data_IF_210320710651
#
_entry.id   IF_210320710651
#
_cell.length_a   1.000
_cell.length_b   1.000
_cell.length_c   1.000
_cell.angle_alpha   90.00
_cell.angle_beta   90.00
_cell.angle_gamma   90.00
#
_symmetry.space_group_name_H-M   'P 1'
#
loop_
_entity.id
_entity.type
_entity.pdbx_description
1 polymer ?
#
# COMPACT_ATOMS: atom_id res chain seq x y z
N UNK A 1 -14.25 -4.10 -0.13
CA UNK A 1 -14.91 -4.14 -1.31
C UNK A 1 -15.31 -2.73 -1.50
N UNK A 2 -14.76 -1.92 -2.26
CA UNK A 2 -14.90 -0.50 -2.38
C UNK A 2 -15.28 -1.16 -3.89
N UNK A 3 -16.40 0.04 -4.38
CA UNK A 3 -16.61 0.17 -6.22
C UNK A 3 -16.86 1.56 -6.46
N UNK A 4 -16.01 2.38 -7.05
CA UNK A 4 -16.43 3.68 -7.33
C UNK A 4 -16.66 3.91 -8.69
N UNK A 5 -17.52 4.79 -9.22
CA UNK A 5 -17.78 5.00 -10.37
C UNK A 5 -17.84 6.63 -10.59
N UNK A 6 -16.71 6.99 -11.45
CA UNK A 6 -16.51 8.21 -12.04
C UNK A 6 -17.15 8.68 -13.06
N UNK A 7 -17.95 9.78 -13.37
CA UNK A 7 -17.87 10.60 -14.55
C UNK A 7 -18.02 12.15 -14.45
N UNK A 8 -17.09 12.31 -15.15
CA UNK A 8 -17.06 14.28 -15.36
C UNK A 8 -18.35 14.51 -15.99
N UNK A 9 -18.79 15.95 -14.55
CA UNK A 9 -19.96 16.16 -15.06
C UNK A 9 -20.00 17.50 -15.71
N UNK A 10 -18.41 17.83 -16.01
CA UNK A 10 -18.37 19.21 -16.39
C UNK A 10 -18.18 19.33 -18.40
N UNK A 11 -17.34 18.27 -19.01
CA UNK A 11 -16.74 17.82 -20.16
C UNK A 11 -16.98 16.53 -20.65
N UNK A 12 -18.50 16.03 -20.03
CA UNK A 12 -18.45 14.24 -20.58
C UNK A 12 -17.30 13.36 -21.18
N UNK A 13 -15.94 13.82 -20.73
CA UNK A 13 -15.05 13.04 -21.32
C UNK A 13 -14.31 12.03 -20.65
N UNK A 14 -14.65 11.75 -19.33
CA UNK A 14 -14.25 11.03 -18.61
C UNK A 14 -15.32 10.27 -17.96
N UNK A 15 -14.68 8.67 -18.83
CA UNK A 15 -16.12 7.98 -17.80
C UNK A 15 -15.65 6.43 -17.51
N UNK A 16 -15.15 6.40 -16.43
CA UNK A 16 -14.26 5.26 -15.78
C UNK A 16 -15.00 4.53 -14.39
N UNK A 17 -14.89 3.07 -14.11
CA UNK A 17 -15.11 2.00 -12.65
C UNK A 17 -13.87 1.99 -12.59
N UNK A 18 -14.27 2.11 -11.09
CA UNK A 18 -12.76 1.68 -10.14
C UNK A 18 -13.57 0.74 -9.42
N UNK A 19 -12.64 -0.75 -9.11
CA UNK A 19 -13.03 -1.76 -8.03
C UNK A 19 -11.77 -1.46 -7.31
N UNK A 20 -11.91 -1.57 -6.00
CA UNK A 20 -11.11 -1.88 -5.04
C UNK A 20 -11.20 -2.74 -4.10
N UNK A 21 -10.52 -3.91 -4.05
CA UNK A 21 -10.58 -5.03 -3.54
C UNK A 21 -9.42 -4.89 -2.14
N UNK A 22 -9.61 -4.87 -0.54
CA UNK A 22 -8.32 -5.10 -0.10
C UNK A 22 -9.14 -5.97 1.61
N UNK A 23 -7.87 -6.53 1.93
CA UNK A 23 -7.81 -7.98 2.82
C UNK A 23 -6.96 -7.45 3.36
N UNK A 24 -7.30 -7.34 4.75
CA UNK A 24 -6.25 -7.22 5.88
C UNK A 24 -6.48 -8.50 7.09
N UNK A 25 -5.16 -9.07 7.50
CA UNK A 25 -5.06 -9.69 8.79
C UNK A 25 -4.05 -9.58 9.46
N UNK A 26 -4.24 -9.30 10.76
CA UNK A 26 -4.06 -9.54 12.05
C UNK A 26 -3.39 -10.76 12.87
N UNK A 27 -2.47 -11.56 13.17
CA UNK A 27 -2.56 -12.88 14.15
C UNK A 27 -1.45 -12.47 14.69
N UNK A 28 -2.08 -12.40 16.12
CA UNK A 28 -1.20 -11.75 17.44
C UNK A 28 -0.89 -13.21 18.76
N UNK A 29 0.25 -13.38 18.66
CA UNK A 29 1.00 -14.81 19.61
C UNK A 29 1.61 -14.27 20.95
N UNK A 30 1.53 -15.04 21.65
CA UNK A 30 2.88 -14.88 22.60
C UNK A 30 2.03 -14.09 24.03
N UNK A 31 0.56 -14.05 24.46
CA UNK A 31 0.57 -13.33 24.77
C UNK A 31 0.15 -11.29 24.42
N UNK A 32 -0.08 -11.30 23.16
CA UNK A 32 -0.22 -10.11 22.33
C UNK A 32 1.79 -9.28 21.98
N UNK A 33 2.57 -9.74 22.21
CA UNK A 33 3.92 -9.32 22.67
C UNK A 33 4.41 -9.29 20.91
N UNK A 34 3.69 -10.52 20.05
CA UNK A 34 4.13 -10.24 18.83
C UNK A 34 2.82 -10.44 17.70
N UNK A 35 3.08 -9.76 16.69
CA UNK A 35 1.98 -9.27 15.90
C UNK A 35 2.49 -9.81 14.18
N UNK A 36 1.88 -10.28 13.54
CA UNK A 36 1.97 -10.32 11.93
C UNK A 36 0.72 -10.00 11.49
N UNK A 37 1.23 -8.36 10.62
CA UNK A 37 0.05 -7.93 10.04
C UNK A 37 0.03 -8.46 8.71
N UNK A 38 -0.55 -8.66 7.71
CA UNK A 38 -0.68 -8.82 6.46
C UNK A 38 -1.87 -8.24 5.31
N UNK A 39 -1.60 -7.42 4.66
CA UNK A 39 -2.41 -6.71 3.66
C UNK A 39 -2.11 -7.37 2.35
N UNK A 40 -3.53 -7.14 1.58
CA UNK A 40 -3.53 -7.31 0.13
C UNK A 40 -4.55 -6.63 -0.35
N UNK A 41 -4.42 -5.84 -1.43
CA UNK A 41 -4.77 -4.57 -1.97
C UNK A 41 -4.89 -4.80 -3.98
N UNK A 42 -5.86 -4.98 -4.25
CA UNK A 42 -5.89 -4.98 -5.87
C UNK A 42 -7.14 -3.58 -6.18
N UNK A 43 -6.80 -3.16 -6.79
CA UNK A 43 -7.21 -2.11 -8.00
C UNK A 43 -7.63 -2.21 -9.53
N UNK A 44 -8.75 -1.98 -9.77
CA UNK A 44 -9.06 -2.50 -11.03
C UNK A 44 -9.38 -1.19 -11.34
N UNK A 45 -8.99 -0.25 -12.83
CA UNK A 45 -9.71 0.40 -13.30
C UNK A 45 -9.88 0.37 -14.44
N UNK A 46 -11.56 0.36 -14.91
CA UNK A 46 -12.20 -0.20 -16.88
C UNK A 46 -12.94 0.91 -16.80
N UNK A 47 -12.34 1.32 -18.47
CA UNK A 47 -12.53 2.60 -19.08
C UNK A 47 -12.59 1.94 -20.56
N UNK A 48 -13.15 2.89 -21.64
CA UNK A 48 -13.45 2.56 -22.83
C UNK A 48 -12.11 3.14 -23.68
N UNK A 49 -11.82 3.70 -23.12
CA UNK A 49 -10.49 4.17 -23.62
C UNK A 49 -9.46 4.63 -22.18
N UNK A 50 -8.28 4.28 -22.71
CA UNK A 50 -7.12 4.37 -21.62
C UNK A 50 -6.93 5.84 -21.46
N UNK A 51 -7.59 6.78 -22.14
CA UNK A 51 -7.08 8.20 -22.50
C UNK A 51 -8.24 8.98 -21.77
N UNK A 52 -9.65 8.33 -21.25
CA UNK A 52 -10.60 9.12 -20.46
C UNK A 52 -10.49 9.13 -18.84
N UNK A 53 -9.26 8.22 -18.95
CA UNK A 53 -8.84 8.39 -17.42
C UNK A 53 -7.45 9.15 -16.77
N UNK A 54 -8.17 10.19 -16.69
CA UNK A 54 -7.46 11.24 -15.39
C UNK A 54 -6.01 10.90 -14.97
N UNK A 55 -4.63 11.46 -15.10
CA UNK A 55 -3.85 10.01 -14.59
C UNK A 55 -3.77 10.40 -13.29
N UNK A 56 -4.16 11.39 -12.62
CA UNK A 56 -4.16 11.65 -11.18
C UNK A 56 -5.23 10.66 -10.03
N UNK A 57 -5.99 9.91 -11.28
CA UNK A 57 -7.17 9.15 -10.85
C UNK A 57 -6.62 7.67 -11.21
N UNK A 58 -5.58 7.62 -11.96
CA UNK A 58 -4.79 6.34 -11.75
C UNK A 58 -4.23 5.66 -10.54
N UNK A 59 -4.30 4.60 -10.72
CA UNK A 59 -4.00 3.29 -8.96
C UNK A 59 -2.42 3.49 -9.52
N UNK A 60 -2.23 3.93 -7.97
CA UNK A 60 -0.86 4.16 -7.74
C UNK A 60 0.07 3.76 -6.91
N UNK A 61 0.90 3.06 -6.75
CA UNK A 61 2.08 2.65 -5.72
C UNK A 61 3.27 3.35 -5.53
N UNK A 62 4.04 3.26 -4.36
CA UNK A 62 4.92 3.47 -3.90
C UNK A 62 5.10 4.92 -2.50
N UNK A 63 5.44 5.23 -1.85
CA UNK A 63 5.34 6.31 -0.43
C UNK A 63 5.33 4.94 0.89
N UNK A 64 4.71 5.94 1.75
CA UNK A 64 4.44 5.26 2.90
C UNK A 64 3.09 4.53 3.34
N UNK A 65 2.58 3.91 2.66
CA UNK A 65 1.24 3.48 2.79
C UNK A 65 1.71 2.45 1.56
N UNK A 66 2.07 1.96 0.96
CA UNK A 66 2.47 1.35 -0.07
C UNK A 66 3.77 0.62 -0.39
N UNK A 67 4.38 0.89 -1.08
CA UNK A 67 5.87 0.24 -0.98
C UNK A 67 6.40 1.39 -0.33
N UNK A 68 6.79 1.02 0.52
CA UNK A 68 7.89 1.90 1.77
C UNK A 68 9.33 2.47 0.70
N UNK A 69 9.85 1.29 0.51
CA UNK A 69 11.16 1.85 -0.31
C UNK A 69 10.95 2.49 -1.67
N UNK A 70 10.11 2.94 -2.01
CA UNK A 70 10.05 4.23 -3.08
C UNK A 70 9.58 5.22 -3.25
N UNK A 71 9.81 6.34 -3.85
CA UNK A 71 8.89 7.75 -3.57
C UNK A 71 7.54 7.72 -3.60
N UNK A 72 6.88 8.61 -2.76
CA UNK A 72 5.06 8.80 -3.48
C UNK A 72 4.91 9.16 -4.74
N UNK A 73 3.96 7.81 -5.53
CA UNK A 73 2.98 7.71 -6.48
C UNK A 73 4.27 7.32 -7.55
N UNK A 74 5.41 6.47 -7.23
CA UNK A 74 6.38 6.47 -7.92
C UNK A 74 6.33 5.86 -9.44
N UNK A 75 5.04 4.65 -8.71
CA UNK A 75 4.43 4.11 -10.14
C UNK A 75 3.05 3.77 -10.58
N UNK A 76 2.55 4.31 -11.63
CA UNK A 76 0.96 5.07 -12.32
C UNK A 76 0.60 3.43 -13.02
N UNK A 77 -0.78 3.14 -13.02
CA UNK A 77 -1.27 2.43 -14.39
C UNK A 77 -2.85 2.71 -14.10
N UNK A 78 -3.42 1.71 -14.85
CA UNK A 78 -4.56 1.10 -15.09
C UNK A 78 -5.09 0.44 -14.07
N UNK A 79 -4.43 -0.51 -13.41
CA UNK A 79 -4.12 -1.40 -12.39
C UNK A 79 -3.13 -1.65 -11.46
N UNK A 80 -3.96 -1.88 -10.12
CA UNK A 80 -2.47 -2.27 -9.52
C UNK A 80 -2.75 -3.94 -8.57
N UNK A 81 -1.76 -4.04 -7.91
CA UNK A 81 -1.50 -4.83 -6.96
C UNK A 81 -0.24 -4.83 -6.08
N UNK A 82 -0.62 -5.27 -4.41
CA UNK A 82 -0.06 -4.85 -3.63
C UNK A 82 -0.44 -5.87 -2.47
N UNK A 83 1.38 -6.35 -1.96
CA UNK A 83 1.15 -6.52 -0.81
C UNK A 83 2.27 -6.22 0.39
N UNK A 84 1.34 -6.23 1.49
CA UNK A 84 2.80 -5.78 2.78
C UNK A 84 2.55 -6.81 4.12
N UNK A 85 3.44 -6.97 4.58
CA UNK A 85 3.75 -8.36 5.46
C UNK A 85 4.34 -7.26 6.38
N UNK A 86 4.23 -7.05 7.50
CA UNK A 86 4.78 -6.51 8.84
C UNK A 86 4.97 -7.62 10.09
N UNK A 87 5.33 -7.65 10.77
CA UNK A 87 6.07 -8.48 11.92
C UNK A 87 6.47 -7.24 13.10
N UNK A 88 5.67 -7.08 14.02
CA UNK A 88 5.59 -6.18 14.94
C UNK A 88 6.30 -7.18 16.27
N UNK A 89 7.32 -6.77 17.02
CA UNK A 89 7.15 -6.99 18.56
C UNK A 89 7.05 -5.87 19.44
N UNK A 90 6.59 -5.95 20.29
CA UNK A 90 6.26 -5.25 21.70
C UNK A 90 7.35 -5.42 22.37
N UNK A 91 8.11 -4.27 22.57
CA UNK A 91 9.46 -4.28 23.11
C UNK A 91 9.17 -2.97 24.70
N UNK A 92 8.03 -2.34 24.28
CA UNK A 92 7.60 -1.55 25.94
C UNK A 92 6.12 -1.48 25.69
N UNK A 93 5.20 -0.99 26.69
CA UNK A 93 3.91 -0.72 26.40
C UNK A 93 3.25 0.17 25.36
N UNK A 94 4.57 1.51 25.50
CA UNK A 94 4.01 1.60 24.43
C UNK A 94 4.94 1.93 23.03
N UNK A 95 6.00 1.29 22.73
CA UNK A 95 6.40 0.86 21.80
C UNK A 95 6.56 -0.50 21.03
N UNK A 96 6.73 -0.51 19.67
CA UNK A 96 6.90 -1.43 18.48
C UNK A 96 8.06 -1.38 18.24
N UNK A 97 9.03 -2.33 17.80
CA UNK A 97 9.63 -2.78 16.21
C UNK A 97 9.23 -3.52 15.59
N UNK A 98 9.10 -2.90 14.01
CA UNK A 98 8.78 -3.58 13.25
C UNK A 98 9.80 -4.15 12.12
N UNK A 99 9.26 -5.30 11.83
CA UNK A 99 9.79 -5.37 10.11
C UNK A 99 9.20 -5.91 9.29
N UNK A 100 9.03 -5.08 7.81
CA UNK A 100 8.64 -5.22 7.08
C UNK A 100 8.94 -5.77 5.36
N UNK A 101 8.39 -6.00 5.01
CA UNK A 101 8.65 -6.37 3.83
C UNK A 101 7.15 -6.51 2.75
N UNK A 102 7.05 -5.10 1.86
CA UNK A 102 6.42 -5.05 0.15
C UNK A 102 6.80 -5.09 -1.12
N UNK A 103 5.53 -6.04 -1.30
CA UNK A 103 5.41 -6.49 -2.81
C UNK A 103 4.59 -5.92 -3.83
N UNK A 104 4.50 -5.24 -4.88
CA UNK A 104 3.24 -4.92 -5.64
C UNK A 104 3.96 -4.37 -7.08
N UNK A 105 3.23 -4.57 -7.77
CA UNK A 105 3.15 -3.81 -9.15
C UNK A 105 1.54 -2.83 -9.83
N UNK A 106 2.00 -2.19 -10.88
CA UNK A 106 1.00 -1.88 -11.56
C UNK A 106 0.99 -1.96 -13.12
N UNK A 107 0.02 -2.23 -13.77
CA UNK A 107 -0.05 -2.67 -15.15
C UNK A 107 -1.11 -2.56 -15.92
N UNK A 108 -0.81 -2.42 -17.41
CA UNK A 108 -2.06 -1.99 -18.05
C UNK A 108 -3.31 -3.04 -18.53
N UNK A 109 -2.75 -4.09 -18.54
CA UNK A 109 -3.38 -5.43 -19.07
C UNK A 109 -3.87 -6.02 -17.69
N UNK A 110 -4.98 -6.49 -17.59
CA UNK A 110 -5.56 -7.07 -16.58
C UNK A 110 -5.16 -8.79 -16.66
N UNK A 111 -4.63 -9.58 -18.20
CA UNK A 111 -3.83 -10.56 -18.12
C UNK A 111 -2.39 -10.55 -17.71
N UNK A 112 -1.91 -9.42 -17.19
CA UNK A 112 -0.38 -9.23 -16.55
C UNK A 112 -0.40 -9.50 -14.99
N UNK A 113 -1.96 -9.66 -14.59
CA UNK A 113 -2.20 -9.94 -12.94
C UNK A 113 -1.38 -11.04 -12.96
N UNK A 114 -0.54 -11.29 -11.72
CA UNK A 114 0.16 -12.15 -11.19
C UNK A 114 1.18 -11.99 -10.35
N UNK A 115 2.30 -12.64 -9.83
CA UNK A 115 3.47 -12.54 -8.41
C UNK A 115 4.44 -12.27 -9.38
N UNK A 116 4.35 -11.96 -10.84
CA UNK A 116 5.73 -12.08 -11.53
C UNK A 116 6.10 -10.49 -11.77
N UNK A 117 7.19 -10.07 -11.70
CA UNK A 117 7.80 -8.62 -11.73
C UNK A 117 7.37 -7.96 -10.99
N UNK A 118 7.19 -8.01 -9.80
CA UNK A 118 6.76 -7.08 -8.13
C UNK A 118 8.09 -6.51 -8.11
N UNK A 119 7.59 -4.90 -7.72
CA UNK A 119 8.35 -4.33 -7.59
C UNK A 119 8.34 -4.69 -5.89
N UNK A 120 10.06 -4.68 -4.99
CA UNK A 120 9.49 -4.96 -3.79
C UNK A 120 10.66 -3.67 -2.54
N UNK A 121 10.40 -4.03 -1.44
CA UNK A 121 10.71 -3.09 -0.59
C UNK A 121 10.68 -4.13 0.66
N UNK A 122 11.80 -3.66 1.89
CA UNK A 122 11.87 -3.98 2.86
C UNK A 122 12.50 -3.23 3.69
N UNK A 123 12.39 -3.32 5.32
CA UNK A 123 12.87 -2.89 5.90
C UNK A 123 12.46 -2.67 7.39
N UNK A 124 13.07 -2.01 8.42
CA UNK A 124 12.78 -1.88 9.59
C UNK A 124 12.04 -0.56 10.46
N UNK A 125 11.37 -0.36 11.19
CA UNK A 125 11.27 1.06 11.75
C UNK A 125 10.81 0.59 13.53
N UNK A 126 10.09 1.61 13.80
CA UNK A 126 9.43 1.72 15.13
C UNK A 126 8.09 2.42 15.22
N UNK A 127 7.08 1.63 16.33
CA UNK A 127 5.63 2.56 16.26
C UNK A 127 5.79 2.95 17.62
N UNK A 128 5.26 3.82 18.20
CA UNK A 128 4.90 4.50 19.05
C UNK A 128 3.32 4.49 19.37
N UNK A 129 3.49 3.39 19.99
CA UNK A 129 1.74 3.16 19.83
C UNK A 129 0.87 4.16 21.45
N UNK A 130 -0.39 4.70 21.57
CA UNK A 130 -1.40 4.89 22.65
C UNK A 130 -2.34 4.06 22.81
N UNK A 131 -3.11 4.41 23.58
CA UNK A 131 -4.42 3.80 23.96
C UNK A 131 -5.41 3.19 22.49
N UNK A 132 -5.16 5.06 21.44
CA UNK A 132 -5.63 4.83 20.42
C UNK A 132 -5.35 3.92 19.01
N UNK A 133 -4.02 3.06 18.97
CA UNK A 133 -3.49 3.05 18.63
C UNK A 133 -2.27 3.55 17.83
N UNK A 134 -1.53 3.26 17.01
CA UNK A 134 -0.10 3.67 16.20
C UNK A 134 -0.74 5.51 16.10
N UNK A 135 0.75 6.18 17.13
CA UNK A 135 0.77 7.26 17.35
C UNK A 135 1.29 8.02 15.58
N UNK A 136 2.99 7.72 16.02
CA UNK A 136 3.90 7.90 15.28
C UNK A 136 4.55 6.46 14.79
N UNK A 137 4.92 6.43 13.35
CA UNK A 137 5.76 5.57 12.69
C UNK A 137 6.93 6.11 12.19
N UNK A 138 8.42 5.81 12.65
CA UNK A 138 9.44 5.99 11.59
C UNK A 138 10.08 4.30 10.98
N UNK A 139 10.40 4.49 10.16
CA UNK A 139 11.05 3.22 8.74
C UNK A 139 12.14 3.91 8.45
N UNK A 140 12.78 3.00 8.09
CA UNK A 140 13.77 2.62 6.78
C UNK A 140 13.56 1.45 6.53
N UNK A 141 13.52 2.13 4.77
CA UNK A 141 13.33 1.17 3.76
C UNK A 141 14.06 0.92 2.65
N UNK A 142 14.32 -0.05 2.27
CA UNK A 142 15.70 -0.58 1.46
C UNK A 142 14.82 -0.92 -0.20
N UNK A 143 14.72 -0.37 -1.26
CA UNK A 143 14.11 -0.94 -2.41
C UNK A 143 15.59 -0.96 -3.90
N UNK A 144 15.13 -1.04 -4.70
CA UNK A 144 16.47 -1.36 -5.82
C UNK A 144 16.56 -0.21 -5.98
N UNK A 145 15.64 1.10 -5.83
CA UNK A 145 16.31 2.12 -6.29
C UNK A 145 16.68 3.22 -5.03
N UNK A 146 16.80 2.50 -3.81
CA UNK A 146 17.66 2.84 -2.77
C UNK A 146 17.39 3.30 -1.18
N UNK A 147 17.55 4.25 0.01
CA UNK A 147 17.24 3.65 1.25
C UNK A 147 16.13 5.45 1.37
N UNK A 148 15.29 5.02 2.08
CA UNK A 148 13.94 5.77 2.03
C UNK A 148 13.61 6.00 3.70
N UNK A 149 14.14 7.26 4.19
CA UNK A 149 13.71 7.23 5.78
C UNK A 149 12.30 7.92 6.13
N UNK A 150 11.22 7.33 6.51
CA UNK A 150 9.57 7.82 6.39
C UNK A 150 9.87 8.16 7.91
N UNK A 151 8.85 9.32 8.23
CA UNK A 151 8.33 9.33 9.74
C UNK A 151 6.47 9.42 9.28
N UNK A 152 5.69 8.66 9.63
CA UNK A 152 4.26 9.19 9.64
C UNK A 152 3.47 8.97 10.51
N UNK A 153 2.20 9.34 10.55
CA UNK A 153 1.36 9.05 11.57
C UNK A 153 0.29 8.07 11.35
N UNK A 154 -0.22 7.49 12.72
CA UNK A 154 -1.25 6.58 12.27
C UNK A 154 -0.82 4.43 12.07
N UNK A 155 -1.50 4.16 11.25
CA UNK A 155 -1.11 2.48 11.22
C UNK A 155 -0.49 2.61 9.67
N UNK A 156 -0.12 1.88 9.38
CA UNK A 156 1.01 1.44 8.06
C UNK A 156 -0.45 1.16 7.39
N UNK A 157 -1.38 0.34 7.51
CA UNK A 157 -3.02 -0.07 6.77
C UNK A 157 -3.40 -0.20 7.95
#
# INVERSE_FOLDING_TARGET
>A
IAYDRFQDVTSDNAHFNQVTGEAQQYLSFFNDYHTVALRHRSVYTAAENAADIPFYQLPHLGGPYTLRGFEPFRFRSRHAVLFNAEYRWRIWHFADLALFADAGKVFDDIGAWGFTNLDTSWGGGLRIVAPAGVMLRFDVARSTEGTNVILSFGNPF
#
